data_IF_325551284908
#
_entry.id   IF_325551284908
#
_cell.length_a   1.000
_cell.length_b   1.000
_cell.length_c   1.000
_cell.angle_alpha   90.00
_cell.angle_beta   90.00
_cell.angle_gamma   90.00
#
_symmetry.space_group_name_H-M   'P 1'
#
loop_
_entity.id
_entity.type
_entity.pdbx_description
1 polymer ?
#
# COMPACT_ATOMS: atom_id res chain seq x y z
N UNK A 1 -18.38 9.04 51.67
CA UNK A 1 -18.00 10.05 50.76
C UNK A 1 -17.46 9.39 49.78
N UNK A 2 -17.87 8.65 48.69
CA UNK A 2 -17.28 7.51 47.56
C UNK A 2 -17.11 8.57 46.54
N UNK A 3 -15.84 9.00 46.08
CA UNK A 3 -15.09 9.62 44.95
C UNK A 3 -15.67 8.70 43.67
N UNK A 4 -17.12 8.67 42.94
CA UNK A 4 -16.63 8.03 41.44
C UNK A 4 -15.76 8.63 40.68
N UNK A 5 -14.72 7.68 40.54
CA UNK A 5 -14.17 8.20 39.19
C UNK A 5 -14.46 7.69 37.92
N UNK A 6 -14.81 9.00 37.34
CA UNK A 6 -15.32 8.62 36.09
C UNK A 6 -14.37 8.67 34.92
N UNK A 7 -13.72 7.69 34.63
CA UNK A 7 -13.00 7.74 33.57
C UNK A 7 -13.73 7.85 31.80
N UNK A 8 -13.27 9.12 31.66
CA UNK A 8 -13.88 9.65 30.18
C UNK A 8 -13.10 8.83 29.11
N UNK A 9 -13.48 7.63 28.31
CA UNK A 9 -12.69 6.75 27.60
C UNK A 9 -12.33 8.07 26.18
N UNK A 10 -11.34 8.50 26.39
CA UNK A 10 -11.36 9.49 24.67
C UNK A 10 -10.75 8.05 23.94
N UNK A 11 -12.12 7.83 22.79
CA UNK A 11 -11.65 6.96 21.83
C UNK A 11 -10.91 7.57 21.37
N UNK A 12 -9.11 6.91 20.68
CA UNK A 12 -8.33 7.01 20.64
C UNK A 12 -8.89 7.04 18.89
N UNK A 13 -9.00 8.42 18.13
CA UNK A 13 -9.20 8.39 16.94
C UNK A 13 -7.54 7.54 16.07
N UNK A 14 -8.32 6.67 15.18
CA UNK A 14 -6.69 6.17 14.52
C UNK A 14 -6.20 6.65 13.97
N UNK A 15 -4.78 6.36 13.68
CA UNK A 15 -4.09 7.87 13.58
C UNK A 15 -4.34 7.52 11.56
N UNK A 16 -4.75 8.65 11.36
CA UNK A 16 -4.55 9.38 9.89
C UNK A 16 -3.87 10.13 9.95
N UNK A 17 -3.28 9.96 8.36
CA UNK A 17 -2.61 10.32 7.69
C UNK A 17 -3.15 11.41 6.72
N UNK A 18 -2.70 12.36 6.28
CA UNK A 18 -3.48 13.19 5.37
C UNK A 18 -2.49 13.84 4.93
N UNK A 19 -1.91 14.00 3.57
CA UNK A 19 -0.90 14.14 2.53
C UNK A 19 -1.36 15.19 1.27
N UNK A 20 -1.09 16.65 1.06
CA UNK A 20 -1.56 17.54 0.37
C UNK A 20 -0.20 18.14 -0.81
N UNK A 21 -0.77 17.63 -2.24
CA UNK A 21 0.01 17.37 -3.01
C UNK A 21 0.10 18.61 -3.94
N UNK A 22 -0.79 19.81 -3.38
CA UNK A 22 -1.37 20.92 -4.26
C UNK A 22 0.11 21.97 -3.95
N UNK A 23 -0.52 23.25 -4.64
CA UNK A 23 0.47 24.76 -3.94
C UNK A 23 -0.09 25.29 -3.08
N UNK A 24 0.60 25.32 -2.19
CA UNK A 24 0.63 26.18 -0.60
C UNK A 24 -0.05 25.18 0.37
N UNK A 25 -0.51 26.06 1.55
CA UNK A 25 -0.83 24.79 2.71
C UNK A 25 -2.55 24.45 3.01
N UNK A 26 -2.43 23.03 3.29
CA UNK A 26 -4.11 22.71 3.56
C UNK A 26 -4.48 22.64 4.68
N UNK A 27 -5.48 23.09 5.91
CA UNK A 27 -5.63 23.10 6.96
C UNK A 27 -6.03 21.53 7.17
N UNK A 28 -5.27 20.92 8.17
CA UNK A 28 -5.24 19.60 8.34
C UNK A 28 -4.59 18.53 7.53
N UNK A 29 -3.64 19.21 6.63
CA UNK A 29 -3.10 17.67 6.10
C UNK A 29 -1.02 18.36 6.07
N UNK A 30 -0.46 17.43 5.89
CA UNK A 30 1.04 17.43 6.00
C UNK A 30 1.14 18.03 4.19
N UNK A 31 2.02 19.17 3.92
CA UNK A 31 2.22 19.57 2.64
C UNK A 31 3.50 18.63 1.87
N UNK A 32 3.61 18.44 0.60
CA UNK A 32 4.46 17.52 -0.03
C UNK A 32 4.84 18.42 -0.87
N UNK A 33 6.15 18.62 -0.92
CA UNK A 33 6.65 19.26 -1.74
C UNK A 33 7.83 19.22 -2.20
N UNK A 34 8.61 19.95 -3.34
CA UNK A 34 9.94 18.64 -3.39
C UNK A 34 10.74 18.81 -2.95
N UNK A 35 11.10 19.10 -1.38
CA UNK A 35 11.81 18.97 -0.34
C UNK A 35 11.58 17.86 0.28
N UNK A 36 10.33 17.35 0.25
CA UNK A 36 9.59 16.54 0.96
C UNK A 36 9.94 15.20 0.99
N UNK A 37 11.24 14.57 1.00
CA UNK A 37 11.82 13.53 1.19
C UNK A 37 11.90 12.37 1.75
N UNK A 38 11.72 11.04 1.46
CA UNK A 38 11.44 9.67 2.43
C UNK A 38 13.29 9.64 3.05
N UNK A 39 13.41 9.46 3.65
CA UNK A 39 14.57 8.86 4.40
C UNK A 39 14.50 8.86 6.16
N UNK A 40 16.00 7.86 6.54
CA UNK A 40 15.58 7.58 7.85
C UNK A 40 14.88 8.57 8.89
N UNK A 41 14.89 9.75 8.71
CA UNK A 41 14.51 10.49 9.67
C UNK A 41 13.33 11.49 9.08
N UNK A 42 13.12 10.93 8.13
CA UNK A 42 11.59 11.72 7.37
C UNK A 42 10.37 10.07 8.01
N UNK A 43 9.22 10.63 7.97
CA UNK A 43 8.26 9.50 8.01
C UNK A 43 7.37 9.28 6.87
N UNK A 44 7.38 10.15 5.97
CA UNK A 44 7.03 10.15 4.63
C UNK A 44 7.59 11.16 3.83
N UNK A 45 7.28 10.85 2.05
CA UNK A 45 8.17 11.93 1.56
C UNK A 45 8.06 11.00 0.26
N UNK A 46 8.43 11.77 -1.05
CA UNK A 46 9.24 11.09 -2.27
C UNK A 46 10.17 10.55 -1.98
N UNK A 47 10.36 9.12 -2.72
CA UNK A 47 10.91 8.25 -2.25
C UNK A 47 11.51 7.39 -3.87
N UNK A 48 12.73 6.82 -4.14
CA UNK A 48 13.31 5.92 -4.74
C UNK A 48 13.80 6.26 -6.12
N UNK A 49 13.47 7.77 -5.94
CA UNK A 49 14.02 9.17 -7.01
C UNK A 49 13.23 10.37 -5.90
N UNK A 50 14.46 11.01 -6.07
CA UNK A 50 14.68 12.17 -5.24
C UNK A 50 13.85 13.82 -5.72
N UNK A 51 14.15 13.06 -7.23
CA UNK A 51 13.13 14.53 -8.31
C UNK A 51 12.41 13.73 -9.52
N UNK A 52 11.34 14.22 -9.74
CA UNK A 52 10.58 14.45 -10.72
C UNK A 52 10.21 15.58 -11.28
N UNK A 53 10.28 15.71 -12.87
CA UNK A 53 9.64 16.62 -13.81
C UNK A 53 8.07 16.45 -13.17
N UNK A 54 7.54 17.91 -13.59
CA UNK A 54 6.15 18.13 -13.04
C UNK A 54 5.64 17.24 -14.38
N UNK A 55 4.09 16.51 -13.82
CA UNK A 55 3.43 15.56 -14.96
C UNK A 55 4.48 14.35 -15.20
N UNK A 56 5.58 13.71 -14.34
CA UNK A 56 6.38 12.54 -14.95
C UNK A 56 5.54 11.79 -13.49
N UNK A 57 5.89 10.67 -13.46
CA UNK A 57 5.83 9.49 -12.35
C UNK A 57 6.53 9.87 -11.57
N UNK A 58 6.37 9.33 -10.26
CA UNK A 58 6.77 9.36 -8.87
C UNK A 58 6.15 8.38 -7.85
N UNK A 59 7.17 7.96 -6.81
CA UNK A 59 7.38 7.34 -5.85
C UNK A 59 6.83 8.27 -4.49
N UNK A 60 5.90 7.69 -3.73
CA UNK A 60 5.53 8.26 -2.58
C UNK A 60 5.53 7.50 -1.41
N UNK A 61 6.30 7.35 -0.09
CA UNK A 61 6.27 6.31 0.59
C UNK A 61 5.69 6.85 2.26
N UNK A 62 5.23 6.67 2.64
CA UNK A 62 4.83 6.59 4.32
C UNK A 62 5.35 5.61 5.42
N UNK A 63 6.21 5.81 6.43
CA UNK A 63 6.37 4.71 7.26
C UNK A 63 5.20 3.87 7.94
N UNK A 64 4.80 3.01 7.93
CA UNK A 64 3.87 2.37 8.60
C UNK A 64 4.15 1.02 8.97
N UNK A 65 3.52 0.30 9.97
CA UNK A 65 3.59 -0.61 10.64
C UNK A 65 3.11 -1.61 9.45
N UNK A 66 2.91 -3.19 9.76
CA UNK A 66 2.50 -3.90 9.14
C UNK A 66 0.82 -3.86 9.60
N UNK A 67 -0.22 -4.11 8.49
CA UNK A 67 -1.69 -3.95 8.77
C UNK A 67 -2.15 -3.83 6.75
N UNK A 68 -3.72 -3.29 6.83
CA UNK A 68 -4.30 -3.02 5.72
C UNK A 68 -4.33 -1.35 6.38
N UNK A 69 -4.30 -0.50 5.14
CA UNK A 69 -4.54 0.65 5.33
C UNK A 69 -5.72 1.24 3.85
N UNK A 70 -6.47 1.87 4.53
CA UNK A 70 -7.58 2.08 3.25
C UNK A 70 -6.56 3.69 2.86
N UNK A 71 -6.56 3.58 1.39
CA UNK A 71 -5.77 4.78 0.88
C UNK A 71 -6.95 5.43 0.15
N UNK A 72 -7.15 6.46 0.37
CA UNK A 72 -8.34 7.68 -0.50
C UNK A 72 -7.24 8.49 -1.12
N UNK A 73 -7.30 8.92 -2.23
CA UNK A 73 -6.97 9.32 -3.35
C UNK A 73 -7.99 10.55 -3.91
N UNK A 74 -7.44 12.08 -3.82
CA UNK A 74 -8.55 13.03 -4.50
C UNK A 74 -7.30 13.33 -5.70
N UNK A 75 -8.07 12.89 -7.05
CA UNK A 75 -7.29 13.12 -8.47
C UNK A 75 -7.71 14.20 -9.32
N UNK A 76 -7.13 14.86 -9.81
CA UNK A 76 -6.98 15.97 -11.19
C UNK A 76 -6.01 17.21 -10.76
N UNK A 77 -6.37 18.18 -11.76
CA UNK A 77 -5.78 19.44 -11.52
C UNK A 77 -6.44 20.90 -12.23
N UNK A 78 -6.37 21.79 -11.88
CA UNK A 78 -7.13 23.13 -12.03
C UNK A 78 -6.57 23.51 -12.91
N UNK A 79 -5.49 23.54 -13.83
CA UNK A 79 -4.89 23.98 -14.94
C UNK A 79 -4.42 22.67 -16.53
N UNK A 80 -4.59 21.96 -16.00
CA UNK A 80 -4.95 20.73 -17.17
C UNK A 80 -5.25 19.03 -16.74
N UNK A 81 -5.69 18.71 -17.90
CA UNK A 81 -5.99 17.22 -18.42
C UNK A 81 -5.32 16.60 -17.66
N UNK A 82 -5.79 15.13 -16.89
CA UNK A 82 -4.57 14.60 -16.10
C UNK A 82 -4.95 13.07 -16.47
N UNK A 83 -3.98 12.20 -16.20
CA UNK A 83 -4.52 10.72 -16.43
C UNK A 83 -3.40 9.83 -15.54
N UNK A 84 -4.08 9.39 -14.44
CA UNK A 84 -3.52 8.68 -13.42
C UNK A 84 -3.80 6.97 -13.46
N UNK A 85 -2.74 6.94 -13.14
CA UNK A 85 -2.53 4.76 -12.42
C UNK A 85 -1.66 5.12 -11.63
N UNK A 86 -2.25 4.43 -10.14
CA UNK A 86 -2.02 4.23 -9.22
C UNK A 86 -1.20 2.56 -8.80
N UNK A 87 -0.28 2.45 -8.70
CA UNK A 87 0.07 0.98 -8.12
C UNK A 87 0.64 0.94 -6.88
N UNK A 88 0.78 0.50 -5.91
CA UNK A 88 1.72 0.36 -4.83
C UNK A 88 2.49 -0.97 -4.72
N UNK A 89 3.75 -0.43 -3.69
CA UNK A 89 4.44 -1.83 -3.10
C UNK A 89 5.01 -2.33 -4.70
N UNK A 90 5.25 -3.56 -4.65
CA UNK A 90 6.20 -4.19 -6.16
C UNK A 90 4.81 -4.12 -7.27
N UNK A 91 4.16 -2.94 -7.07
CA UNK A 91 3.39 -2.80 -8.55
C UNK A 91 1.97 -3.46 -8.75
N UNK A 92 1.14 -3.83 -7.69
CA UNK A 92 -0.17 -4.08 -7.06
C UNK A 92 -1.31 -3.07 -7.90
N UNK A 93 -1.36 -3.08 -8.53
CA UNK A 93 -2.44 -2.57 -9.71
C UNK A 93 -3.68 -2.24 -8.49
N UNK A 94 -3.38 -0.56 -8.42
CA UNK A 94 -5.16 -0.37 -7.43
C UNK A 94 -5.55 0.15 -8.21
N UNK A 95 -5.45 1.41 -9.16
CA UNK A 95 -6.10 2.12 -9.57
C UNK A 95 -5.71 2.45 -11.43
N UNK A 96 -6.63 2.24 -12.28
CA UNK A 96 -5.82 2.45 -13.72
C UNK A 96 -6.78 3.64 -14.56
N UNK A 97 -5.75 4.44 -15.42
CA UNK A 97 -6.36 4.88 -16.73
C UNK A 97 -7.72 5.92 -15.61
N UNK A 98 -6.94 6.72 -14.35
CA UNK A 98 -8.25 7.61 -14.09
C UNK A 98 -7.87 9.30 -14.60
N UNK A 99 -9.01 9.17 -15.92
CA UNK A 99 -8.45 10.95 -16.54
C UNK A 99 -9.93 11.61 -15.84
N UNK A 100 -9.11 12.80 -15.86
CA UNK A 100 -10.11 14.28 -15.02
C UNK A 100 -9.40 15.37 -16.27
N UNK A 101 -10.38 16.45 -16.61
CA UNK A 101 -10.13 17.54 -17.22
C UNK A 101 -9.68 18.64 -16.04
N UNK A 102 -9.38 19.40 -16.92
CA UNK A 102 -8.65 20.58 -15.73
C UNK A 102 -9.51 21.36 -15.60
N UNK A 103 -9.73 21.51 -13.96
CA UNK A 103 -10.56 21.99 -12.88
C UNK A 103 -11.41 20.77 -12.42
N UNK A 104 -11.60 19.67 -12.79
CA UNK A 104 -12.40 18.81 -12.26
C UNK A 104 -11.25 17.84 -11.18
N UNK A 105 -11.82 17.27 -10.24
CA UNK A 105 -11.47 16.22 -9.02
C UNK A 105 -12.23 15.04 -9.45
N UNK A 106 -11.46 14.01 -8.75
CA UNK A 106 -12.31 13.08 -8.86
C UNK A 106 -11.64 12.26 -7.33
N UNK A 107 -12.85 11.91 -6.42
CA UNK A 107 -12.50 10.71 -5.55
C UNK A 107 -12.12 9.34 -5.76
N UNK A 108 -10.89 8.60 -5.59
CA UNK A 108 -11.18 6.95 -5.24
C UNK A 108 -10.29 6.97 -3.97
N UNK A 109 -11.15 5.27 -3.81
CA UNK A 109 -10.04 4.16 -2.52
C UNK A 109 -9.86 3.32 -2.90
N UNK A 110 -8.97 2.55 -2.17
CA UNK A 110 -8.67 0.91 -2.25
C UNK A 110 -8.00 0.94 -0.96
N UNK A 111 -7.95 -0.39 -1.07
CA UNK A 111 -6.92 -0.80 0.61
C UNK A 111 -5.58 -1.56 0.04
N UNK A 112 -4.62 -1.04 1.03
CA UNK A 112 -3.65 -1.93 0.88
C UNK A 112 -3.38 -2.57 2.12
N UNK A 113 -2.75 -3.84 1.72
CA UNK A 113 -1.99 -4.68 2.41
C UNK A 113 -0.22 -4.05 2.90
N UNK A 114 0.28 -3.95 3.79
CA UNK A 114 1.71 -3.63 4.01
C UNK A 114 2.07 -5.18 4.99
N UNK A 115 3.24 -5.53 5.01
CA UNK A 115 3.71 -6.86 5.60
C UNK A 115 5.18 -6.57 5.89
N UNK A 116 5.54 -7.14 6.60
CA UNK A 116 7.11 -7.32 6.85
C UNK A 116 7.02 -9.29 7.24
N UNK A 117 8.19 -9.32 6.99
CA UNK A 117 8.74 -10.98 7.61
C UNK A 117 8.78 -11.96 8.87
N UNK A 118 8.37 -10.42 9.51
CA UNK A 118 8.34 -11.26 11.68
C UNK A 118 6.96 -11.94 11.34
N UNK A 119 7.43 -13.24 12.01
CA UNK A 119 6.10 -14.04 12.52
C UNK A 119 5.38 -14.26 14.14
N UNK A 120 6.93 -14.29 14.72
CA UNK A 120 6.43 -13.97 16.22
C UNK A 120 7.90 -13.32 16.40
N UNK A 121 8.51 -12.96 17.98
CA UNK A 121 9.68 -12.58 18.30
C UNK A 121 10.97 -13.25 17.96
N UNK A 122 11.01 -14.58 17.59
CA UNK A 122 11.86 -15.27 17.36
C UNK A 122 12.17 -16.08 15.81
N UNK A 123 10.88 -15.58 15.34
CA UNK A 123 10.53 -16.83 14.12
C UNK A 123 10.39 -15.35 12.89
N UNK A 124 11.08 -15.70 11.74
CA UNK A 124 10.48 -14.55 10.46
C UNK A 124 10.06 -15.21 9.26
N UNK A 125 9.34 -15.02 8.15
CA UNK A 125 9.95 -15.88 7.12
C UNK A 125 11.33 -15.49 6.10
N UNK A 126 11.74 -16.89 5.71
CA UNK A 126 13.04 -17.06 5.04
C UNK A 126 13.01 -16.51 3.16
N UNK A 127 13.30 -15.14 3.47
CA UNK A 127 13.10 -14.80 2.18
C UNK A 127 14.46 -15.07 1.17
N UNK A 128 14.23 -15.14 -0.20
CA UNK A 128 15.26 -14.91 -1.15
C UNK A 128 16.03 -14.02 -1.37
N UNK A 129 17.23 -14.33 -1.63
CA UNK A 129 18.38 -13.20 -2.31
C UNK A 129 17.61 -11.96 -2.60
N UNK A 130 16.63 -12.78 -3.83
CA UNK A 130 16.20 -11.49 -4.70
C UNK A 130 14.84 -11.14 -4.14
N UNK A 131 14.79 -11.22 -3.44
CA UNK A 131 13.57 -10.75 -2.00
C UNK A 131 13.98 -9.44 -1.33
N UNK A 132 15.21 -9.46 -0.97
CA UNK A 132 15.50 -8.86 -0.30
C UNK A 132 15.80 -7.09 -0.88
N UNK A 133 15.15 -6.10 -0.37
CA UNK A 133 14.76 -4.97 -1.03
C UNK A 133 13.63 -4.65 -1.79
N UNK A 134 12.93 -5.36 -2.03
CA UNK A 134 12.02 -5.42 -2.55
C UNK A 134 10.74 -4.48 -1.81
N UNK A 135 9.93 -4.05 -2.49
CA UNK A 135 8.97 -2.85 -1.61
C UNK A 135 7.56 -3.79 -0.56
N UNK A 136 7.57 -4.90 -0.31
CA UNK A 136 6.75 -6.16 -0.49
C UNK A 136 6.82 -6.87 1.11
N UNK A 137 7.93 -6.15 1.57
CA UNK A 137 8.34 -7.28 3.26
C UNK A 137 9.37 -5.91 3.89
N UNK A 138 8.59 -4.84 4.19
CA UNK A 138 9.67 -3.84 4.84
C UNK A 138 8.50 -3.39 5.81
N UNK A 139 8.40 -2.17 6.39
CA UNK A 139 7.78 -1.31 7.18
C UNK A 139 6.91 -0.17 6.60
N UNK A 140 6.81 0.10 5.43
CA UNK A 140 5.86 1.20 4.86
C UNK A 140 5.06 1.43 3.81
N UNK A 141 4.30 1.94 3.64
CA UNK A 141 3.39 1.75 2.33
C UNK A 141 4.28 2.68 1.08
N UNK A 142 4.51 2.04 -0.09
CA UNK A 142 4.83 2.36 -1.13
C UNK A 142 3.66 2.79 -2.40
N UNK A 143 3.67 4.07 -2.81
CA UNK A 143 2.49 4.05 -3.97
C UNK A 143 3.54 4.79 -4.91
N UNK A 144 3.69 4.17 -6.22
CA UNK A 144 4.18 4.66 -7.32
C UNK A 144 2.37 5.25 -7.95
N UNK A 145 2.48 6.75 -8.53
CA UNK A 145 2.29 7.68 -9.15
C UNK A 145 2.13 8.04 -10.26
N UNK A 146 1.73 6.66 -11.42
CA UNK A 146 1.91 6.77 -12.78
C UNK A 146 0.84 7.08 -13.42
N UNK A 147 1.31 7.39 -15.09
CA UNK A 147 0.08 7.70 -16.27
C UNK A 147 0.96 8.64 -17.30
N UNK A 148 0.51 9.03 -17.95
CA UNK A 148 0.98 10.59 -19.08
C UNK A 148 1.00 11.54 -18.43
N UNK A 149 0.52 12.05 -17.45
CA UNK A 149 0.29 13.35 -16.54
C UNK A 149 -0.36 12.66 -15.90
N UNK A 150 0.53 12.48 -14.33
CA UNK A 150 -0.51 12.32 -12.97
C UNK A 150 -1.19 13.04 -12.12
N UNK A 151 -2.09 13.20 -11.80
CA UNK A 151 -2.68 14.37 -10.97
C UNK A 151 -3.08 13.87 -9.66
N UNK A 152 -2.03 14.05 -8.88
CA UNK A 152 -2.76 13.91 -7.12
C UNK A 152 -2.57 14.82 -6.71
N UNK A 153 -3.81 15.08 -5.71
CA UNK A 153 -3.67 16.32 -4.70
C UNK A 153 -3.90 15.72 -3.43
N UNK A 154 -4.27 14.74 -3.19
CA UNK A 154 -4.65 14.62 -1.92
C UNK A 154 -4.43 13.03 -1.47
N UNK A 155 -3.49 12.47 -0.45
CA UNK A 155 -3.72 10.78 0.13
C UNK A 155 -4.34 11.50 1.10
N UNK A 156 -5.20 10.61 1.61
CA UNK A 156 -5.53 10.09 2.98
C UNK A 156 -5.68 8.80 3.41
N UNK A 157 -4.78 8.53 4.80
CA UNK A 157 -4.16 7.21 5.10
C UNK A 157 -5.25 6.40 5.99
N UNK A 158 -6.01 5.57 6.47
CA UNK A 158 -6.11 5.31 7.83
C UNK A 158 -5.98 3.61 7.78
N UNK A 159 -5.90 3.37 8.69
CA UNK A 159 -5.97 1.63 9.03
C UNK A 159 -7.54 1.62 8.91
N UNK A 160 -7.29 0.04 8.07
CA UNK A 160 -8.82 -0.73 7.74
C UNK A 160 -9.21 -2.00 8.17
N UNK A 161 -10.15 -1.79 8.99
CA UNK A 161 -10.40 -2.67 9.96
C UNK A 161 -11.80 -3.87 8.80
N UNK A 162 -10.97 -4.47 7.39
CA UNK A 162 -11.47 -5.31 6.33
C UNK A 162 -11.27 -6.58 6.20
N UNK A 163 -12.17 -7.40 5.74
CA UNK A 163 -11.09 -8.69 5.23
C UNK A 163 -10.39 -8.72 4.57
N UNK A 164 -9.50 -9.62 4.69
CA UNK A 164 -8.05 -10.21 3.89
C UNK A 164 -8.13 -11.17 2.53
N UNK A 165 -7.56 -11.06 1.93
CA UNK A 165 -7.90 -12.43 0.87
C UNK A 165 -6.22 -12.52 0.96
N UNK A 166 -5.72 -13.75 1.46
CA UNK A 166 -4.39 -14.26 1.54
C UNK A 166 -4.29 -14.95 0.29
N UNK A 167 -3.20 -14.71 -0.81
CA UNK A 167 -2.79 -15.12 -1.88
C UNK A 167 -1.98 -16.22 -1.68
N UNK A 168 -1.91 -17.39 -1.62
CA UNK A 168 -0.57 -18.38 -1.62
C UNK A 168 -0.02 -18.76 -2.86
N UNK A 169 1.04 -18.90 -3.18
CA UNK A 169 1.48 -19.71 -5.08
C UNK A 169 2.94 -19.40 -5.14
N UNK A 170 2.78 -19.32 -6.54
CA UNK A 170 4.54 -19.41 -7.22
C UNK A 170 4.37 -17.85 -8.35
N UNK A 171 5.34 -17.97 -9.08
CA UNK A 171 5.49 -16.96 -10.32
C UNK A 171 4.42 -16.26 -10.90
N UNK A 172 3.20 -17.08 -10.88
CA UNK A 172 2.08 -17.12 -12.14
C UNK A 172 1.06 -16.07 -10.76
N UNK A 173 1.18 -16.25 -9.99
CA UNK A 173 0.60 -15.01 -8.35
C UNK A 173 1.09 -14.08 -8.04
N UNK A 174 2.68 -13.89 -7.98
CA UNK A 174 3.13 -12.58 -7.51
C UNK A 174 3.07 -11.98 -7.74
N UNK A 175 3.51 -10.72 -6.69
CA UNK A 175 4.08 -9.64 -7.47
C UNK A 175 5.38 -9.59 -8.30
N UNK A 176 5.44 -8.77 -9.32
CA UNK A 176 6.79 -8.84 -10.39
C UNK A 176 7.28 -7.10 -10.16
N UNK A 177 8.04 -6.91 -9.67
CA UNK A 177 8.94 -5.55 -9.72
C UNK A 177 9.19 -5.48 -11.36
N UNK A 178 9.35 -5.65 -12.07
CA UNK A 178 9.94 -5.61 -13.32
C UNK A 178 9.03 -5.64 -14.22
N UNK A 179 8.65 -5.15 -15.29
CA UNK A 179 7.61 -5.38 -16.89
C UNK A 179 9.11 -5.95 -17.75
N UNK A 180 8.45 -7.05 -18.32
CA UNK A 180 6.53 -6.89 -18.61
C UNK A 180 6.40 -8.13 -18.01
N UNK A 181 6.75 -8.85 -17.17
CA UNK A 181 6.17 -9.91 -15.96
C UNK A 181 5.91 -9.14 -14.76
N UNK A 182 4.38 -9.99 -14.59
CA UNK A 182 3.09 -9.57 -13.81
C UNK A 182 2.57 -11.23 -13.54
N UNK A 183 2.14 -11.34 -11.72
CA UNK A 183 1.28 -12.40 -11.45
C UNK A 183 -0.21 -11.84 -11.75
N UNK A 184 -1.04 -12.87 -11.81
CA UNK A 184 -2.04 -12.16 -11.59
C UNK A 184 -2.99 -12.19 -10.16
N UNK A 185 -2.34 -12.46 -9.09
CA UNK A 185 -2.56 -11.87 -7.48
C UNK A 185 -2.02 -10.10 -7.83
N UNK A 186 -1.14 -9.70 -8.60
CA UNK A 186 -0.56 -8.31 -8.66
C UNK A 186 -1.64 -7.38 -9.29
N UNK A 187 -2.38 -8.36 -10.18
CA UNK A 187 -3.65 -7.05 -10.52
C UNK A 187 -4.92 -7.55 -9.97
N UNK A 188 -5.41 -8.68 -9.27
CA UNK A 188 -6.31 -8.82 -8.11
C UNK A 188 -7.24 -7.55 -7.61
N UNK A 189 -6.00 -6.47 -7.46
CA UNK A 189 -6.75 -5.76 -6.29
C UNK A 189 -7.65 -4.46 -6.81
N UNK A 190 -7.38 -4.28 -8.58
CA UNK A 190 -8.45 -3.42 -9.80
C UNK A 190 -9.64 -4.27 -9.38
N UNK A 191 -9.84 -5.24 -9.17
CA UNK A 191 -11.20 -5.43 -9.90
C UNK A 191 -11.97 -5.73 -8.48
N UNK A 192 -11.43 -5.36 -7.02
CA UNK A 192 -12.01 -5.69 -6.05
C UNK A 192 -12.39 -4.01 -5.69
N UNK A 193 -13.72 -3.91 -4.18
CA UNK A 193 -14.01 -2.75 -4.00
C UNK A 193 -12.68 -2.46 -2.70
N UNK A 194 -12.36 -1.35 -2.01
CA UNK A 194 -12.36 -0.82 -0.65
C UNK A 194 -12.92 -1.17 0.73
N UNK A 195 -13.36 -2.32 0.28
CA UNK A 195 -14.33 -3.46 1.69
C UNK A 195 -12.97 -4.60 1.96
N UNK A 196 -12.32 -4.61 0.79
CA UNK A 196 -11.14 -6.01 1.10
C UNK A 196 -9.66 -5.49 1.07
N UNK A 197 -8.84 -6.12 1.38
CA UNK A 197 -7.52 -6.37 1.37
C UNK A 197 -6.74 -7.19 0.45
N UNK A 198 -6.29 -7.19 -0.21
CA UNK A 198 -5.51 -8.24 -1.05
C UNK A 198 -3.47 -8.30 -0.29
N UNK A 199 -3.15 -9.54 -0.03
CA UNK A 199 -2.12 -9.74 0.94
C UNK A 199 -1.41 -10.70 0.04
N UNK A 200 -0.54 -10.74 -1.21
CA UNK A 200 -0.17 -11.86 -2.00
C UNK A 200 1.34 -12.10 -1.29
N UNK A 201 1.40 -13.41 -0.77
CA UNK A 201 2.77 -14.11 -0.31
C UNK A 201 3.09 -14.71 -1.27
N UNK A 202 2.69 -15.47 -2.34
CA UNK A 202 3.30 -15.70 -3.34
C UNK A 202 4.67 -15.44 -4.01
N UNK A 203 5.58 -16.00 -4.27
CA UNK A 203 6.88 -15.98 -4.68
C UNK A 203 7.03 -16.94 -5.70
N UNK A 204 8.07 -16.34 -6.41
CA UNK A 204 8.69 -17.39 -7.84
C UNK A 204 9.37 -18.43 -7.49
N UNK A 205 9.27 -19.83 -7.91
CA UNK A 205 10.17 -20.33 -8.03
C UNK A 205 9.45 -21.46 -6.36
N UNK A 206 8.64 -21.25 -5.95
CA UNK A 206 7.89 -21.66 -4.59
C UNK A 206 7.02 -22.96 -4.78
N UNK A 207 7.57 -24.15 -4.68
CA UNK A 207 6.29 -25.26 -4.40
C UNK A 207 5.82 -25.07 -3.25
N UNK A 208 4.54 -25.79 -2.88
CA UNK A 208 3.54 -26.08 -1.08
C UNK A 208 4.92 -26.09 -0.45
N UNK A 209 5.81 -27.09 -0.49
CA UNK A 209 6.45 -27.25 0.50
C UNK A 209 7.76 -26.42 0.67
N UNK A 210 7.88 -25.59 -0.39
CA UNK A 210 8.97 -24.88 -0.02
C UNK A 210 8.33 -23.42 0.82
N UNK A 211 7.27 -23.27 0.29
CA UNK A 211 6.50 -22.16 0.99
C UNK A 211 6.24 -22.28 2.45
N UNK A 212 6.08 -23.41 2.55
CA UNK A 212 5.78 -24.30 3.88
C UNK A 212 7.07 -23.95 4.55
N UNK A 213 8.32 -24.89 3.84
CA UNK A 213 9.22 -24.29 4.73
C UNK A 213 9.92 -22.96 4.79
N UNK A 214 9.72 -22.27 3.91
CA UNK A 214 10.06 -20.62 4.10
C UNK A 214 9.30 -19.62 5.36
N UNK A 215 8.18 -20.78 5.92
CA UNK A 215 6.97 -20.03 6.64
C UNK A 215 6.37 -18.67 6.46
N UNK A 216 6.07 -18.77 5.09
CA UNK A 216 4.99 -17.76 4.71
C UNK A 216 3.33 -18.31 4.74
N UNK A 217 3.83 -20.18 4.98
CA UNK A 217 2.19 -19.89 5.51
C UNK A 217 1.93 -19.79 6.93
N UNK A 218 3.01 -19.97 7.46
CA UNK A 218 2.89 -19.64 9.56
C UNK A 218 2.41 -18.62 8.90
N UNK A 219 3.13 -17.59 8.47
CA UNK A 219 2.81 -16.06 8.73
C UNK A 219 1.53 -15.68 8.30
N UNK A 220 0.99 -16.18 7.02
CA UNK A 220 -0.65 -15.87 6.83
C UNK A 220 -1.58 -16.89 8.05
N UNK A 221 -1.39 -17.90 8.42
CA UNK A 221 -2.00 -18.36 9.37
C UNK A 221 -1.88 -17.69 10.55
N UNK A 222 -1.12 -17.00 11.19
CA UNK A 222 -1.06 -16.53 12.57
C UNK A 222 -1.83 -14.62 12.05
N UNK A 223 -2.11 -14.50 11.48
CA UNK A 223 -2.77 -12.99 10.59
C UNK A 223 -3.90 -13.14 10.30
N UNK A 224 -4.41 -14.38 9.82
CA UNK A 224 -5.91 -14.82 9.27
C UNK A 224 -6.93 -14.62 10.55
N UNK A 225 -7.74 -13.97 10.22
CA UNK A 225 -9.48 -13.66 11.38
C UNK A 225 -10.24 -14.35 10.79
N UNK A 226 -11.28 -14.72 11.26
CA UNK A 226 -12.60 -15.12 10.54
C UNK A 226 -12.91 -13.77 9.77
N UNK A 227 -13.49 -14.23 8.65
CA UNK A 227 -13.82 -13.40 7.53
C UNK A 227 -12.70 -13.46 6.43
N UNK A 228 -11.53 -13.47 6.79
CA UNK A 228 -10.56 -13.79 5.83
C UNK A 228 -10.50 -15.11 4.56
N UNK A 229 -9.62 -14.42 3.89
CA UNK A 229 -9.98 -15.97 2.59
C UNK A 229 -8.64 -15.80 2.22
N UNK A 230 -8.17 -17.57 2.09
CA UNK A 230 -7.12 -17.64 1.60
C UNK A 230 -6.98 -18.44 0.01
N UNK A 231 -6.79 -17.73 -0.88
CA UNK A 231 -6.29 -18.57 -2.13
C UNK A 231 -4.80 -19.23 -2.44
N UNK A 232 -4.94 -20.61 -2.33
CA UNK A 232 -4.31 -21.54 -2.93
C UNK A 232 -3.78 -21.49 -4.40
N UNK A 233 -2.58 -21.71 -5.10
CA UNK A 233 -2.17 -22.27 -6.55
C UNK A 233 -0.77 -22.58 -6.28
N UNK A 234 -0.66 -23.76 -6.45
CA UNK A 234 0.66 -24.48 -6.49
C UNK A 234 0.71 -25.42 -7.82
N UNK A 235 1.38 -26.26 -8.59
CA UNK A 235 1.27 -27.09 -9.04
C UNK A 235 2.54 -28.10 -8.99
#
# INVERSE_FOLDING_TARGET
MFTLLVITMAEAKAEEFRFYFGDGNKEGYQTVNSSTLYDNDSSYGYDLIASHADGEPFFFSVKLPEGNYRVKVVLGDQRRDTHTTIRSESRRLMLANAETKAGSMITRSFVVNIRNTSITADRSVKLKPREIGKLNWDDKLTLEINGKRPGLREIVIEKAEVPTLFLAGNSTVTDQDNEPWCGWGQMLPLFLNDRIAVANYAESGEAANTFISAGRFAKIVTMMKKGDWLFIEFG
#
